data_IF_575631580035
#
_entry.id   IF_575631580035
#
_cell.length_a   1.000
_cell.length_b   1.000
_cell.length_c   1.000
_cell.angle_alpha   90.00
_cell.angle_beta   90.00
_cell.angle_gamma   90.00
#
_symmetry.space_group_name_H-M   'P 1'
#
loop_
_entity.id
_entity.type
_entity.pdbx_description
1 polymer ?
#
# COMPACT_ATOMS: atom_id res chain seq x y z
N UNK A 1 -43.56 -32.26 -28.15
CA UNK A 1 -43.68 -31.73 -29.41
C UNK A 1 -42.62 -30.79 -30.21
N UNK A 2 -41.48 -30.03 -28.80
CA UNK A 2 -40.37 -29.57 -29.74
C UNK A 2 -39.15 -30.36 -30.29
N UNK A 3 -38.91 -31.58 -29.32
CA UNK A 3 -38.16 -32.33 -30.29
C UNK A 3 -38.31 -33.06 -31.01
N UNK A 4 -39.63 -33.66 -31.54
CA UNK A 4 -40.28 -33.91 -32.68
C UNK A 4 -39.64 -33.16 -33.69
N UNK A 5 -39.78 -31.99 -33.44
CA UNK A 5 -40.03 -31.20 -34.94
C UNK A 5 -38.76 -30.42 -35.19
N UNK A 6 -37.39 -30.57 -34.32
CA UNK A 6 -36.07 -30.27 -34.36
C UNK A 6 -35.74 -31.74 -35.08
N UNK A 7 -36.02 -32.78 -34.79
CA UNK A 7 -35.81 -33.95 -35.13
C UNK A 7 -36.41 -33.97 -36.61
N UNK A 8 -37.58 -33.61 -37.25
CA UNK A 8 -38.43 -33.01 -38.69
C UNK A 8 -37.61 -32.86 -39.37
N UNK A 9 -36.80 -31.84 -38.76
CA UNK A 9 -36.15 -30.26 -39.47
C UNK A 9 -34.71 -30.89 -39.88
N UNK A 10 -34.28 -31.40 -38.80
CA UNK A 10 -33.07 -32.33 -39.15
C UNK A 10 -32.85 -33.11 -40.30
N UNK A 11 -33.97 -34.07 -40.23
CA UNK A 11 -34.08 -35.08 -41.04
C UNK A 11 -33.90 -34.51 -43.26
N UNK A 12 -35.32 -33.37 -42.80
CA UNK A 12 -35.27 -32.81 -44.27
C UNK A 12 -34.09 -32.16 -44.65
N UNK A 13 -33.18 -31.31 -43.79
CA UNK A 13 -32.29 -30.41 -44.20
C UNK A 13 -30.51 -31.07 -43.62
N UNK A 14 -30.20 -32.02 -44.26
CA UNK A 14 -28.78 -32.57 -43.86
C UNK A 14 -27.26 -31.70 -43.40
N UNK A 15 -27.52 -30.70 -43.94
CA UNK A 15 -26.36 -29.21 -44.40
C UNK A 15 -26.87 -28.99 -42.81
N UNK A 16 -27.85 -28.96 -42.10
CA UNK A 16 -27.89 -28.00 -40.96
C UNK A 16 -27.34 -28.73 -39.61
N UNK A 17 -26.90 -30.34 -39.88
CA UNK A 17 -26.57 -30.97 -39.21
C UNK A 17 -24.84 -30.77 -39.04
N UNK A 18 -24.26 -30.31 -40.12
CA UNK A 18 -22.57 -29.87 -40.00
C UNK A 18 -22.71 -28.72 -39.19
N UNK A 19 -23.34 -27.95 -39.82
CA UNK A 19 -22.86 -26.61 -38.55
C UNK A 19 -22.87 -26.87 -37.08
N UNK A 20 -23.73 -28.36 -36.70
CA UNK A 20 -23.54 -28.51 -35.35
C UNK A 20 -22.14 -28.86 -34.30
N UNK A 21 -21.02 -28.91 -35.45
CA UNK A 21 -19.64 -28.61 -34.80
C UNK A 21 -19.29 -27.68 -34.25
N UNK A 22 -18.68 -27.61 -33.14
CA UNK A 22 -18.02 -26.30 -32.94
C UNK A 22 -16.42 -27.16 -31.78
N UNK A 23 -15.44 -25.77 -31.98
CA UNK A 23 -14.15 -26.30 -31.17
C UNK A 23 -14.25 -25.48 -29.97
N UNK A 24 -13.90 -26.04 -28.63
CA UNK A 24 -13.99 -25.76 -27.26
C UNK A 24 -12.43 -25.47 -26.56
N UNK A 25 -11.99 -24.57 -26.87
CA UNK A 25 -10.15 -24.22 -26.96
C UNK A 25 -10.12 -24.29 -25.04
N UNK A 26 -8.42 -24.61 -24.74
CA UNK A 26 -7.80 -25.07 -23.47
C UNK A 26 -8.49 -23.49 -22.68
N UNK A 27 -8.85 -23.87 -21.38
CA UNK A 27 -9.17 -22.94 -20.70
C UNK A 27 -10.37 -21.93 -20.93
N UNK A 28 -11.26 -22.35 -21.54
CA UNK A 28 -12.36 -21.58 -22.24
C UNK A 28 -13.47 -22.57 -21.82
N UNK A 29 -14.80 -22.40 -21.53
CA UNK A 29 -15.93 -23.20 -21.16
C UNK A 29 -17.12 -22.20 -22.19
N UNK A 30 -17.81 -23.21 -22.37
CA UNK A 30 -19.26 -22.83 -22.87
C UNK A 30 -20.51 -23.47 -22.43
N UNK A 31 -21.21 -22.25 -22.08
CA UNK A 31 -22.52 -22.24 -21.54
C UNK A 31 -23.73 -22.78 -22.55
N UNK A 32 -24.24 -23.25 -23.12
CA UNK A 32 -25.26 -23.85 -23.97
C UNK A 32 -26.72 -23.60 -23.22
N UNK A 33 -27.35 -22.67 -23.97
CA UNK A 33 -28.58 -22.12 -23.69
C UNK A 33 -29.56 -22.78 -24.99
N UNK A 34 -30.43 -23.22 -25.10
CA UNK A 34 -31.19 -23.55 -25.72
C UNK A 34 -33.09 -23.10 -25.39
N UNK A 35 -33.07 -22.49 -26.50
CA UNK A 35 -34.83 -21.59 -26.16
C UNK A 35 -34.87 -21.05 -24.92
N UNK A 36 -33.43 -20.51 -24.90
CA UNK A 36 -33.77 -19.52 -23.12
C UNK A 36 -33.17 -20.12 -22.16
N UNK A 37 -33.41 -21.87 -22.25
CA UNK A 37 -32.97 -22.27 -21.36
C UNK A 37 -31.81 -22.59 -20.94
N UNK A 38 -30.88 -22.69 -19.31
CA UNK A 38 -29.77 -23.67 -19.50
C UNK A 38 -29.78 -25.40 -19.77
N UNK A 39 -29.01 -25.30 -20.09
CA UNK A 39 -29.15 -26.67 -20.54
C UNK A 39 -27.42 -27.60 -20.17
N UNK A 40 -26.54 -27.09 -20.26
CA UNK A 40 -24.59 -27.42 -19.67
C UNK A 40 -24.04 -26.77 -20.28
N UNK A 41 -23.21 -26.90 -19.10
CA UNK A 41 -21.67 -25.90 -19.21
C UNK A 41 -20.75 -27.06 -20.04
N UNK A 42 -20.32 -27.33 -20.93
CA UNK A 42 -19.16 -27.95 -21.60
C UNK A 42 -17.89 -26.70 -21.51
N UNK A 43 -17.07 -28.43 -20.53
CA UNK A 43 -15.54 -28.12 -19.83
C UNK A 43 -14.80 -28.79 -20.44
N UNK A 44 -14.74 -29.97 -21.36
CA UNK A 44 -14.01 -30.91 -21.90
C UNK A 44 -13.75 -30.06 -23.00
N UNK A 45 -12.36 -29.90 -23.84
CA UNK A 45 -11.81 -29.39 -24.41
C UNK A 45 -12.30 -30.15 -25.97
N UNK A 46 -11.58 -29.87 -27.28
CA UNK A 46 -12.03 -30.48 -27.98
C UNK A 46 -13.37 -30.45 -29.26
N UNK A 47 -13.40 -31.15 -30.43
CA UNK A 47 -14.65 -31.12 -30.98
C UNK A 47 -15.65 -31.50 -30.58
N UNK A 48 -16.76 -30.49 -30.27
CA UNK A 48 -18.08 -30.94 -29.36
C UNK A 48 -19.20 -31.04 -30.80
N UNK A 49 -20.17 -31.31 -30.58
CA UNK A 49 -21.28 -31.55 -31.76
C UNK A 49 -22.74 -31.17 -31.34
N UNK A 50 -23.24 -30.39 -31.24
CA UNK A 50 -24.64 -29.86 -30.16
C UNK A 50 -25.67 -29.56 -31.67
N UNK A 51 -26.77 -29.96 -31.37
CA UNK A 51 -27.98 -29.58 -32.39
C UNK A 51 -27.79 -28.13 -32.78
N UNK A 52 -27.66 -27.59 -33.87
CA UNK A 52 -28.00 -25.95 -34.40
C UNK A 52 -29.28 -25.36 -33.87
N UNK A 53 -30.54 -25.96 -34.17
CA UNK A 53 -31.38 -25.43 -33.66
C UNK A 53 -31.52 -25.04 -32.43
N UNK A 54 -32.10 -23.37 -32.06
CA UNK A 54 -32.54 -22.72 -31.41
C UNK A 54 -31.65 -22.92 -30.15
N UNK A 55 -30.04 -22.85 -30.41
CA UNK A 55 -29.16 -22.57 -29.26
C UNK A 55 -28.58 -21.35 -29.33
N UNK A 56 -27.71 -21.39 -28.36
CA UNK A 56 -27.26 -19.71 -27.94
C UNK A 56 -25.72 -20.24 -27.00
N UNK A 57 -24.46 -20.09 -27.84
CA UNK A 57 -23.41 -20.57 -27.23
C UNK A 57 -23.29 -19.17 -26.41
N UNK A 58 -22.36 -19.22 -25.20
CA UNK A 58 -21.89 -18.32 -24.09
C UNK A 58 -20.30 -18.68 -24.72
N UNK A 59 -19.33 -18.26 -24.70
CA UNK A 59 -17.99 -18.60 -24.23
C UNK A 59 -17.49 -17.67 -23.40
N UNK A 60 -17.19 -18.13 -22.34
CA UNK A 60 -16.60 -17.48 -21.21
C UNK A 60 -15.05 -18.20 -20.77
N UNK A 61 -13.94 -17.19 -21.01
CA UNK A 61 -12.51 -17.52 -20.74
C UNK A 61 -12.68 -17.98 -19.49
N UNK A 62 -11.64 -19.06 -19.35
CA UNK A 62 -11.42 -19.43 -17.45
C UNK A 62 -10.28 -19.16 -17.41
N UNK A 63 -9.42 -18.71 -18.08
CA UNK A 63 -8.01 -17.91 -17.56
C UNK A 63 -7.75 -16.72 -16.76
N UNK A 64 -6.46 -16.70 -15.92
CA UNK A 64 -6.18 -15.29 -15.12
C UNK A 64 -6.50 -14.46 -16.07
N UNK A 65 -6.74 -13.36 -15.32
CA UNK A 65 -7.34 -12.12 -16.48
C UNK A 65 -6.95 -10.71 -15.34
N UNK A 66 -5.94 -9.87 -15.47
CA UNK A 66 -5.59 -9.17 -15.26
C UNK A 66 -7.02 -7.79 -15.35
N UNK A 67 -7.33 -7.07 -14.12
CA UNK A 67 -8.08 -5.98 -14.63
C UNK A 67 -7.78 -4.69 -13.94
N UNK A 68 -6.96 -3.45 -14.69
CA UNK A 68 -6.25 -2.20 -13.85
C UNK A 68 -7.48 -1.56 -13.68
N UNK A 69 -7.80 -1.00 -12.30
CA UNK A 69 -8.61 0.02 -11.38
C UNK A 69 -8.14 1.14 -11.82
N UNK A 70 -8.62 2.18 -12.79
CA UNK A 70 -8.19 3.28 -12.81
C UNK A 70 -8.44 4.25 -11.67
N UNK A 71 -7.49 5.32 -11.25
CA UNK A 71 -7.43 6.22 -9.97
C UNK A 71 -8.24 6.98 -9.73
N UNK A 72 -8.60 6.62 -8.52
CA UNK A 72 -9.65 7.44 -7.78
C UNK A 72 -9.46 8.13 -6.74
N UNK A 73 -10.04 9.28 -6.44
CA UNK A 73 -9.29 9.71 -5.54
C UNK A 73 -10.86 9.43 -3.98
N UNK A 74 -9.83 9.43 -2.92
CA UNK A 74 -10.89 8.33 -1.26
C UNK A 74 -10.36 9.22 -0.60
N UNK A 75 -11.08 8.95 0.31
CA UNK A 75 -10.69 9.78 1.73
C UNK A 75 -10.38 8.83 2.78
N UNK A 76 -8.97 8.99 3.35
CA UNK A 76 -8.58 7.78 4.40
C UNK A 76 -8.97 8.01 5.70
N UNK A 77 -8.54 7.06 6.80
CA UNK A 77 -9.41 7.08 7.85
C UNK A 77 -8.54 8.53 8.50
N UNK A 78 -7.78 9.07 8.23
CA UNK A 78 -7.58 10.61 9.08
C UNK A 78 -8.21 11.69 8.12
N UNK A 79 -9.17 11.75 6.83
CA UNK A 79 -9.83 12.70 6.32
C UNK A 79 -8.86 12.72 5.31
N UNK A 80 -7.88 12.31 5.02
CA UNK A 80 -6.73 13.04 3.75
C UNK A 80 -7.34 12.11 2.37
N UNK A 81 -7.31 13.27 1.17
CA UNK A 81 -7.71 13.01 0.28
C UNK A 81 -6.81 12.43 -0.45
N UNK A 82 -6.75 11.28 -0.77
CA UNK A 82 -5.84 10.35 -1.24
C UNK A 82 -6.48 9.74 -2.93
N UNK A 83 -5.30 9.98 -4.32
CA UNK A 83 -5.57 9.64 -5.25
C UNK A 83 -4.74 7.31 -5.12
N UNK A 84 -5.78 6.37 -4.99
CA UNK A 84 -5.42 5.53 -5.37
C UNK A 84 -5.96 4.70 -6.54
N UNK A 85 -4.81 4.27 -7.11
CA UNK A 85 -5.35 2.13 -8.31
C UNK A 85 -4.98 1.28 -7.61
N UNK A 86 -5.72 0.41 -8.44
CA UNK A 86 -5.10 -0.76 -7.84
C UNK A 86 -5.04 -2.08 -9.67
N UNK A 87 -4.46 -3.09 -8.97
CA UNK A 87 -4.48 -4.38 -10.11
C UNK A 87 -5.14 -5.42 -9.67
N UNK A 88 -6.27 -5.87 -10.32
CA UNK A 88 -6.63 -7.05 -9.65
C UNK A 88 -6.64 -8.53 -10.49
N UNK A 89 -6.06 -9.14 -9.81
CA UNK A 89 -6.04 -10.60 -10.86
C UNK A 89 -7.04 -11.09 -10.46
N UNK A 90 -7.81 -12.13 -11.40
CA UNK A 90 -8.93 -12.31 -11.36
C UNK A 90 -8.86 -13.59 -12.18
N UNK A 91 -9.76 -15.27 -12.28
CA UNK A 91 -10.46 -15.91 -12.90
C UNK A 91 -12.16 -16.30 -12.70
N UNK A 92 -12.26 -16.61 -13.87
CA UNK A 92 -14.03 -16.69 -13.93
C UNK A 92 -13.91 -18.69 -12.90
N UNK A 93 -14.78 -18.76 -11.93
CA UNK A 93 -14.37 -20.29 -11.52
C UNK A 93 -15.78 -21.28 -11.63
N UNK A 94 -16.83 -20.04 -11.89
CA UNK A 94 -18.27 -20.56 -12.27
C UNK A 94 -18.82 -20.04 -13.52
N UNK A 95 -18.98 -20.43 -14.63
CA UNK A 95 -19.12 -19.78 -15.77
C UNK A 95 -20.84 -20.02 -16.23
N UNK A 96 -21.10 -20.67 -15.23
CA UNK A 96 -22.97 -20.41 -14.95
C UNK A 96 -23.44 -19.50 -14.83
N UNK A 97 -22.44 -18.60 -13.76
CA UNK A 97 -22.92 -17.50 -12.91
C UNK A 97 -22.43 -16.45 -13.32
N UNK A 98 -21.11 -16.70 -14.12
CA UNK A 98 -20.96 -15.46 -15.11
C UNK A 98 -21.60 -15.17 -16.26
N UNK A 99 -22.47 -15.87 -16.47
CA UNK A 99 -23.38 -16.12 -17.89
C UNK A 99 -24.79 -15.71 -17.50
N UNK A 100 -25.14 -16.15 -16.09
CA UNK A 100 -26.60 -15.81 -16.16
C UNK A 100 -26.41 -15.40 -14.87
N UNK A 101 -26.29 -15.06 -14.14
CA UNK A 101 -26.53 -14.34 -12.94
C UNK A 101 -26.20 -13.07 -13.61
N UNK A 102 -25.21 -12.21 -14.12
CA UNK A 102 -24.84 -10.90 -14.62
C UNK A 102 -25.03 -11.12 -15.84
N UNK A 103 -24.93 -9.21 -16.18
CA UNK A 103 -25.38 -9.21 -17.88
C UNK A 103 -23.80 -9.67 -18.40
N UNK A 104 -22.84 -8.92 -17.59
CA UNK A 104 -21.52 -8.45 -18.23
C UNK A 104 -20.56 -8.57 -16.63
N UNK A 105 -19.89 -9.93 -16.58
CA UNK A 105 -19.11 -10.09 -15.43
C UNK A 105 -18.17 -9.15 -15.44
N UNK A 106 -17.16 -8.90 -16.65
CA UNK A 106 -15.74 -8.39 -16.86
C UNK A 106 -16.62 -6.45 -16.49
N UNK A 107 -17.48 -5.93 -16.61
CA UNK A 107 -18.17 -4.80 -16.02
C UNK A 107 -18.47 -4.64 -14.58
N UNK A 108 -19.15 -5.85 -14.27
CA UNK A 108 -19.22 -6.24 -12.94
C UNK A 108 -18.51 -6.54 -11.98
N UNK A 109 -16.95 -6.92 -12.41
CA UNK A 109 -15.81 -7.12 -11.61
C UNK A 109 -15.39 -5.72 -11.56
N UNK A 110 -15.43 -4.83 -12.25
CA UNK A 110 -14.76 -3.45 -12.47
C UNK A 110 -15.60 -2.60 -11.66
N UNK A 111 -16.56 -2.43 -11.41
CA UNK A 111 -17.94 -1.52 -10.96
C UNK A 111 -17.72 -2.19 -8.92
N UNK A 112 -17.27 -3.28 -8.76
CA UNK A 112 -17.37 -4.09 -7.65
C UNK A 112 -15.66 -3.48 -7.50
N UNK A 113 -15.08 -3.62 -8.08
CA UNK A 113 -13.65 -3.42 -7.70
C UNK A 113 -13.74 -2.36 -7.27
N UNK A 114 -13.91 -0.64 -8.20
CA UNK A 114 -13.84 0.11 -7.75
C UNK A 114 -14.56 0.62 -6.31
N UNK A 115 -15.77 0.05 -5.82
CA UNK A 115 -16.32 0.58 -4.70
C UNK A 115 -15.70 -0.39 -3.64
N UNK A 116 -14.55 -1.52 -4.03
CA UNK A 116 -13.85 -2.30 -2.49
C UNK A 116 -13.06 -0.90 -2.49
N UNK A 117 -12.04 -1.09 -3.35
CA UNK A 117 -11.07 0.16 -3.22
C UNK A 117 -11.29 1.36 -2.41
N UNK A 118 -12.42 1.90 -2.95
CA UNK A 118 -12.73 3.15 -1.87
C UNK A 118 -13.17 2.78 -0.68
N UNK A 119 -13.71 1.84 0.01
CA UNK A 119 -14.54 1.01 1.02
C UNK A 119 -13.03 0.95 2.34
N UNK A 120 -12.61 -0.06 1.63
CA UNK A 120 -10.91 -0.68 2.26
C UNK A 120 -10.22 0.80 2.32
N UNK A 121 -9.78 1.24 1.38
CA UNK A 121 -8.68 2.77 1.75
C UNK A 121 -9.14 3.73 2.75
N UNK A 122 -10.95 3.79 2.95
CA UNK A 122 -11.35 4.58 4.03
C UNK A 122 -10.80 3.29 5.35
N UNK A 123 -10.82 2.52 5.56
CA UNK A 123 -10.30 2.08 6.47
C UNK A 123 -8.88 2.17 7.36
N UNK A 124 -8.03 2.65 6.04
CA UNK A 124 -6.50 2.92 6.72
C UNK A 124 -6.03 3.84 6.38
N UNK A 125 -5.15 4.02 7.57
CA UNK A 125 -4.45 5.41 6.95
C UNK A 125 -3.12 5.21 5.82
N UNK A 126 -2.99 6.52 4.86
CA UNK A 126 -1.96 5.95 4.10
C UNK A 126 -0.82 5.68 4.61
N UNK A 127 -0.29 6.69 5.61
CA UNK A 127 1.10 6.47 6.12
C UNK A 127 0.77 6.31 7.92
N UNK A 128 1.61 5.25 8.45
CA UNK A 128 1.52 5.20 10.19
C UNK A 128 3.03 5.56 10.31
N UNK A 129 3.13 6.26 11.57
CA UNK A 129 4.20 6.55 12.56
C UNK A 129 4.62 5.19 13.53
N UNK A 130 3.70 4.45 13.74
CA UNK A 130 3.92 2.98 14.19
C UNK A 130 4.26 1.82 12.96
N UNK A 131 5.32 1.21 13.32
CA UNK A 131 6.01 0.26 11.91
C UNK A 131 5.00 -1.00 12.25
N UNK A 132 3.90 -1.29 13.30
CA UNK A 132 3.37 -2.15 14.04
C UNK A 132 1.95 -2.15 13.14
N UNK A 133 1.58 -0.85 12.68
CA UNK A 133 0.45 -0.52 12.34
C UNK A 133 -0.31 -0.92 10.87
N UNK A 134 -0.92 -1.43 10.13
CA UNK A 134 -1.01 -1.51 9.08
C UNK A 134 -1.90 -0.36 8.18
N UNK A 135 -1.07 0.00 7.07
CA UNK A 135 -0.84 1.24 6.66
C UNK A 135 -1.26 0.71 4.84
N UNK A 136 -1.83 1.41 4.11
CA UNK A 136 -1.91 1.74 2.91
C UNK A 136 -0.51 1.63 1.74
N UNK A 137 0.29 2.67 2.34
CA UNK A 137 1.97 2.87 1.54
C UNK A 137 2.79 1.41 1.77
N UNK A 138 2.86 0.68 2.60
CA UNK A 138 3.32 -0.10 2.98
C UNK A 138 2.81 -1.62 2.28
N UNK A 139 1.64 -1.50 1.52
CA UNK A 139 0.76 -2.80 1.65
C UNK A 139 0.99 -3.93 2.21
N UNK A 140 0.47 -3.64 3.53
CA UNK A 140 1.30 -4.83 4.91
C UNK A 140 -0.17 -6.24 4.07
N UNK A 141 0.11 -7.46 4.26
CA UNK A 141 -0.47 -8.15 4.49
C UNK A 141 -2.34 -8.34 4.72
N UNK A 142 -2.11 -7.79 6.03
CA UNK A 142 -3.68 -7.52 6.44
C UNK A 142 -4.77 -6.69 5.43
N UNK A 143 -3.83 -5.48 4.62
CA UNK A 143 -4.60 -4.45 3.56
C UNK A 143 -4.99 -5.78 2.39
N UNK A 144 -3.65 -6.39 2.21
CA UNK A 144 -4.21 -7.00 0.65
C UNK A 144 -5.19 -8.14 0.83
N UNK A 145 -5.50 -8.95 2.18
CA UNK A 145 -6.20 -10.29 2.31
C UNK A 145 -7.25 -9.07 2.76
N UNK A 146 -8.07 -8.06 3.64
CA UNK A 146 -8.73 -7.26 3.63
C UNK A 146 -9.43 -7.03 2.28
N UNK A 147 -8.81 -6.73 1.78
CA UNK A 147 -9.05 -6.36 0.04
C UNK A 147 -9.85 -7.93 -0.85
N UNK A 148 -8.72 -8.29 -0.68
CA UNK A 148 -9.26 -9.57 -1.29
C UNK A 148 -10.46 -10.48 -1.24
N UNK A 149 -10.72 -10.63 0.83
CA UNK A 149 -11.79 -10.71 1.05
C UNK A 149 -13.21 -10.04 0.45
N UNK A 150 -12.93 -8.58 0.66
CA UNK A 150 -14.18 -7.49 0.77
C UNK A 150 -14.31 -7.75 -0.91
N UNK A 151 -13.33 -7.92 -1.67
CA UNK A 151 -13.50 -8.13 -3.01
C UNK A 151 -14.41 -9.78 -3.54
N UNK A 152 -13.73 -10.68 -3.04
CA UNK A 152 -14.61 -11.95 -3.40
C UNK A 152 -15.39 -12.08 -2.66
N UNK A 153 -16.24 -11.60 -1.77
CA UNK A 153 -17.72 -11.24 -1.18
C UNK A 153 -18.19 -10.44 -2.47
N UNK A 154 -17.71 -9.53 -2.80
CA UNK A 154 -18.88 -9.01 -3.51
C UNK A 154 -18.91 -9.30 -5.02
N UNK A 155 -18.12 -10.11 -5.52
CA UNK A 155 -18.02 -10.77 -6.39
C UNK A 155 -18.53 -12.21 -7.00
N UNK A 156 -18.80 -12.46 -5.67
CA UNK A 156 -19.04 -14.12 -5.48
C UNK A 156 -20.57 -14.75 -6.19
N UNK A 157 -21.82 -13.69 -6.11
CA UNK A 157 -22.79 -13.86 -7.56
C UNK A 157 -22.69 -14.81 -8.75
N UNK A 158 -21.28 -13.52 -8.89
CA UNK A 158 -20.77 -13.37 -11.31
C UNK A 158 -20.10 -14.51 -10.83
N UNK A 159 -19.50 -15.40 -9.92
CA UNK A 159 -19.11 -16.73 -10.00
C UNK A 159 -17.22 -16.29 -10.10
N UNK A 160 -16.63 -15.26 -10.22
CA UNK A 160 -15.45 -14.83 -10.36
C UNK A 160 -14.56 -14.93 -8.76
N UNK A 161 -13.51 -16.12 -9.12
CA UNK A 161 -12.46 -15.85 -8.26
C UNK A 161 -11.92 -14.79 -7.89
N UNK A 162 -11.50 -13.88 -7.00
CA UNK A 162 -10.24 -13.23 -6.62
C UNK A 162 -8.76 -13.75 -6.42
N UNK A 163 -8.03 -13.36 -7.48
CA UNK A 163 -6.64 -14.01 -6.85
C UNK A 163 -5.83 -13.70 -6.47
N UNK A 164 -5.90 -12.19 -6.48
CA UNK A 164 -4.83 -11.13 -6.28
C UNK A 164 -5.00 -10.39 -6.66
N UNK A 165 -5.46 -9.17 -5.29
CA UNK A 165 -5.11 -7.53 -5.32
C UNK A 165 -3.97 -6.66 -4.90
N UNK A 166 -3.54 -5.82 -5.63
CA UNK A 166 -2.38 -4.83 -5.87
C UNK A 166 -2.66 -3.64 -5.86
N UNK A 167 -2.24 -2.96 -5.03
CA UNK A 167 -1.91 -1.30 -4.98
C UNK A 167 -1.27 -0.90 -5.97
N UNK A 168 -1.72 0.01 -7.19
CA UNK A 168 -0.41 0.52 -8.47
C UNK A 168 0.18 1.64 -7.61
N UNK A 169 -0.89 2.81 -7.90
CA UNK A 169 -0.34 3.97 -7.38
C UNK A 169 -1.10 4.84 -5.96
N UNK A 170 -0.60 4.99 -5.24
CA UNK A 170 -1.16 5.68 -4.26
C UNK A 170 -0.10 7.05 -3.79
N UNK A 171 -1.21 8.13 -4.17
CA UNK A 171 -0.73 9.05 -3.82
C UNK A 171 -1.64 10.19 -2.73
N UNK A 172 -1.09 10.94 -2.33
CA UNK A 172 -1.69 12.48 -1.95
C UNK A 172 -2.77 13.03 -3.02
N UNK A 173 -4.30 13.40 -2.98
CA UNK A 173 -4.64 13.72 -4.14
C UNK A 173 -3.90 15.80 -4.14
N UNK A 174 -3.62 16.20 -5.43
CA UNK A 174 -3.22 17.46 -5.39
C UNK A 174 -3.00 18.47 -4.87
N UNK A 175 -4.49 18.15 -4.39
CA UNK A 175 -4.83 19.72 -3.66
C UNK A 175 -4.25 19.94 -2.20
N UNK A 176 -3.44 18.78 -1.86
CA UNK A 176 -3.15 18.76 -0.41
C UNK A 176 -1.55 18.37 0.12
N UNK A 177 -0.99 17.82 -1.44
CA UNK A 177 -0.23 17.00 -1.34
C UNK A 177 0.98 18.09 -1.33
N UNK A 178 1.30 18.98 -1.78
CA UNK A 178 2.45 20.44 -1.09
C UNK A 178 2.16 19.97 0.50
N UNK A 179 1.16 20.94 0.59
CA UNK A 179 0.87 20.84 2.22
C UNK A 179 1.11 19.67 3.29
N UNK A 180 1.10 18.26 2.43
CA UNK A 180 1.34 17.26 3.32
C UNK A 180 3.33 16.48 3.28
N UNK A 181 3.59 16.91 1.98
CA UNK A 181 5.22 17.47 1.53
C UNK A 181 6.06 17.92 2.78
N UNK A 182 5.12 19.56 3.07
CA UNK A 182 5.97 20.13 4.23
C UNK A 182 5.70 19.34 5.64
N UNK A 183 4.04 18.51 5.78
CA UNK A 183 4.52 18.56 7.46
C UNK A 183 5.21 17.17 6.95
N UNK A 184 5.49 16.49 6.27
CA UNK A 184 6.67 15.29 6.18
C UNK A 184 7.99 15.86 6.84
N UNK A 185 8.41 16.96 5.93
CA UNK A 185 9.78 17.38 6.12
C UNK A 185 9.69 17.70 7.31
N UNK A 186 9.03 18.59 8.50
CA UNK A 186 8.79 19.29 9.20
C UNK A 186 9.15 17.66 10.63
N UNK A 187 8.15 16.89 10.14
CA UNK A 187 8.15 15.43 11.25
C UNK A 187 9.59 15.28 11.17
N UNK A 188 10.54 14.78 9.75
CA UNK A 188 11.71 14.58 9.30
C UNK A 188 12.73 15.09 10.32
N UNK A 189 12.53 16.12 10.11
CA UNK A 189 13.53 17.28 11.02
C UNK A 189 13.55 17.32 12.38
N UNK A 190 12.79 17.17 12.86
CA UNK A 190 11.94 16.27 14.77
C UNK A 190 12.65 15.47 14.88
N UNK A 191 12.67 14.54 14.30
CA UNK A 191 13.22 13.26 14.05
C UNK A 191 14.65 13.51 14.14
N UNK A 192 15.26 13.43 13.02
CA UNK A 192 16.40 13.98 12.68
C UNK A 192 17.19 14.91 14.09
N UNK A 193 16.81 16.03 14.38
CA UNK A 193 17.03 16.65 15.84
C UNK A 193 17.21 16.02 17.19
N UNK A 194 16.51 14.51 17.18
CA UNK A 194 15.96 14.05 18.25
C UNK A 194 16.77 13.55 18.58
N UNK A 195 17.58 12.44 16.87
CA UNK A 195 18.59 11.28 16.73
C UNK A 195 20.37 12.18 17.12
N UNK A 196 20.47 13.62 16.61
CA UNK A 196 21.47 14.39 17.39
C UNK A 196 21.39 14.08 18.64
N UNK A 197 20.47 15.01 19.35
CA UNK A 197 20.40 14.96 20.64
C UNK A 197 20.57 13.45 21.41
N UNK A 198 19.63 12.75 20.91
CA UNK A 198 20.28 11.47 21.33
C UNK A 198 21.86 10.72 21.35
N UNK A 199 22.26 11.12 20.47
CA UNK A 199 23.31 10.79 19.87
C UNK A 199 24.51 11.65 20.90
N UNK A 200 24.26 12.91 20.48
CA UNK A 200 25.33 14.05 21.36
C UNK A 200 25.54 13.36 22.83
N UNK A 201 24.11 12.80 23.60
CA UNK A 201 23.94 12.67 25.01
C UNK A 201 25.18 11.25 25.35
N UNK A 202 24.98 10.40 24.19
CA UNK A 202 25.53 9.30 24.40
C UNK A 202 26.90 9.31 24.25
N UNK A 203 27.59 10.12 23.35
CA UNK A 203 28.95 10.81 23.06
C UNK A 203 29.68 11.21 24.17
N UNK A 204 28.71 12.37 25.38
CA UNK A 204 29.17 13.37 25.90
C UNK A 204 29.30 11.81 27.25
N UNK A 205 28.44 11.06 27.59
CA UNK A 205 28.27 10.37 28.59
C UNK A 205 29.83 9.02 28.23
N UNK A 206 29.75 8.90 26.88
CA UNK A 206 31.29 8.34 26.65
C UNK A 206 32.40 9.14 27.05
N UNK A 207 32.33 9.90 26.93
CA UNK A 207 33.33 10.76 27.22
C UNK A 207 33.98 10.99 28.92
N UNK A 208 32.79 11.27 29.33
CA UNK A 208 32.78 11.61 30.83
C UNK A 208 33.22 10.23 31.25
N UNK A 209 33.13 9.02 31.19
CA UNK A 209 33.32 7.51 31.34
C UNK A 209 34.22 7.11 31.13
N UNK A 210 35.03 7.71 29.76
CA UNK A 210 36.48 7.53 29.42
C UNK A 210 37.63 8.44 30.24
N UNK A 211 37.48 9.65 30.45
CA UNK A 211 38.15 10.74 31.47
C UNK A 211 38.14 10.12 32.81
N UNK A 212 36.80 9.59 33.30
CA UNK A 212 37.41 8.59 34.54
C UNK A 212 37.88 7.62 34.54
N UNK A 213 37.94 6.66 33.97
CA UNK A 213 38.81 5.37 33.30
C UNK A 213 40.48 6.04 33.01
N UNK A 214 40.71 6.89 32.79
CA UNK A 214 42.08 7.51 32.63
C UNK A 214 42.62 7.87 33.29
N UNK A 215 41.81 7.94 34.80
CA UNK A 215 42.18 8.65 36.11
C UNK A 215 42.22 10.26 36.13
N UNK A 216 41.54 11.05 35.35
CA UNK A 216 41.48 12.23 35.31
C UNK A 216 39.85 12.85 36.26
N UNK A 217 40.37 12.78 37.49
CA UNK A 217 39.12 13.31 38.26
C UNK A 217 38.98 14.76 37.62
N UNK A 218 37.78 15.22 37.53
CA UNK A 218 37.21 16.46 36.97
C UNK A 218 36.12 16.28 38.21
N UNK A 219 36.49 18.02 38.39
CA UNK A 219 35.79 18.48 39.97
C UNK A 219 34.33 18.22 39.16
N UNK A 220 33.09 18.60 40.04
CA UNK A 220 32.17 17.62 39.70
C UNK A 220 31.52 19.80 38.68
N UNK A 221 31.94 20.52 39.25
CA UNK A 221 31.52 21.66 38.78
C UNK A 221 31.80 22.06 37.39
N UNK A 222 33.80 21.47 36.88
CA UNK A 222 34.43 21.19 35.83
C UNK A 222 33.70 20.53 35.03
N UNK A 223 33.25 19.34 35.32
CA UNK A 223 32.51 18.27 34.93
C UNK A 223 30.81 18.65 33.86
N UNK A 224 30.20 19.62 34.80
CA UNK A 224 29.15 20.26 34.47
C UNK A 224 29.35 21.02 33.26
N UNK A 225 30.35 22.20 33.58
CA UNK A 225 30.37 22.94 32.42
C UNK A 225 30.89 22.03 31.45
N UNK A 226 31.43 21.24 31.37
CA UNK A 226 32.11 20.26 30.03
C UNK A 226 31.38 19.46 29.09
N UNK A 227 30.25 19.22 30.04
CA UNK A 227 28.66 18.45 29.39
C UNK A 227 27.87 18.97 28.89
N UNK A 228 27.92 20.40 29.30
CA UNK A 228 27.07 21.93 28.91
C UNK A 228 27.68 21.98 27.72
N UNK A 229 29.09 22.50 27.67
CA UNK A 229 29.88 22.87 26.49
C UNK A 229 30.05 21.88 25.18
N UNK A 230 30.12 21.13 25.52
CA UNK A 230 30.14 19.83 24.54
C UNK A 230 28.75 19.44 23.95
N UNK A 231 27.56 19.44 24.77
CA UNK A 231 26.19 19.25 23.98
C UNK A 231 25.79 20.74 23.03
N UNK A 232 26.17 21.47 23.74
CA UNK A 232 26.11 23.22 22.84
C UNK A 232 26.61 22.98 21.23
N UNK A 233 27.70 22.37 21.80
CA UNK A 233 28.84 22.14 20.30
C UNK A 233 28.13 20.97 19.37
N UNK A 234 27.95 20.14 20.36
CA UNK A 234 27.29 18.48 19.35
C UNK A 234 25.57 19.09 18.68
N UNK A 235 25.05 19.75 19.48
CA UNK A 235 23.42 20.13 19.19
C UNK A 235 23.03 21.21 18.38
N UNK A 236 24.32 22.07 18.50
CA UNK A 236 24.17 23.82 17.72
C UNK A 236 24.93 22.85 16.35
N UNK A 237 24.02 23.33 14.57
CA UNK A 237 24.47 23.20 13.32
C UNK A 237 25.82 24.19 13.46
N UNK A 238 26.56 23.69 12.60
CA UNK A 238 27.63 24.39 11.63
C UNK A 238 28.47 25.72 12.45
N UNK A 239 27.36 26.44 13.22
CA UNK A 239 27.96 28.13 13.41
C UNK A 239 28.09 28.01 14.66
N UNK A 240 28.27 27.36 15.56
CA UNK A 240 28.58 27.59 17.38
C UNK A 240 30.15 27.77 16.78
N UNK A 241 30.65 28.46 17.70
CA UNK A 241 32.11 28.53 18.24
C UNK A 241 31.95 28.73 19.84
N UNK A 242 32.52 27.59 20.23
CA UNK A 242 32.56 27.76 22.10
C UNK A 242 33.25 29.32 22.64
N UNK A 243 32.87 29.91 23.25
CA UNK A 243 33.25 30.95 23.82
C UNK A 243 33.63 30.79 25.03
N UNK A 244 35.15 29.76 24.88
CA UNK A 244 35.53 29.69 26.41
C UNK A 244 35.96 31.17 27.26
N UNK A 245 35.50 30.98 28.51
CA UNK A 245 35.63 32.49 29.51
C UNK A 245 36.85 31.81 30.55
N UNK A 246 38.21 32.06 29.78
CA UNK A 246 39.39 31.58 30.80
C UNK A 246 39.42 32.50 31.88
N UNK A 247 38.56 32.33 33.05
CA UNK A 247 39.14 32.86 34.39
C UNK A 247 40.28 32.96 34.67
N UNK A 248 41.50 33.92 34.57
CA UNK A 248 43.03 34.68 34.73
C UNK A 248 42.31 34.43 36.26
N UNK A 249 42.57 33.31 37.06
CA UNK A 249 42.61 33.65 38.73
C UNK A 249 44.01 34.58 39.14
N UNK A 250 44.01 36.29 39.20
CA UNK A 250 44.77 37.14 39.29
C UNK A 250 44.84 36.91 40.53
N UNK A 251 46.45 35.99 40.95
CA UNK A 251 47.10 36.02 41.77
C UNK A 251 47.38 37.31 42.33
N UNK A 252 47.06 38.57 43.21
CA UNK A 252 47.30 39.63 43.76
C UNK A 252 48.57 39.40 44.44
N UNK A 253 49.54 39.91 44.11
CA UNK A 253 50.88 39.46 44.84
C UNK A 253 50.82 40.81 45.24
N UNK A 254 50.48 41.42 46.92
CA UNK A 254 50.65 42.81 47.96
C UNK A 254 52.57 43.19 47.65
N UNK A 255 52.60 43.88 46.99
CA UNK A 255 53.88 44.82 47.33
C UNK A 255 54.08 46.01 47.97
N UNK A 256 53.89 45.89 49.45
CA UNK A 256 54.26 46.56 50.02
C UNK A 256 55.64 47.72 50.28
N UNK A 257 55.46 49.04 49.78
CA UNK A 257 56.79 49.69 49.79
C UNK A 257 56.53 51.24 50.20
N UNK A 258 56.79 51.28 51.68
CA UNK A 258 57.31 52.72 52.47
C UNK A 258 58.04 53.83 51.89
N UNK A 259 57.96 54.54 52.33
CA UNK A 259 58.78 55.54 52.18
C UNK A 259 58.98 57.12 51.04
N UNK A 260 58.36 58.00 52.40
CA UNK A 260 58.71 59.32 52.52
C UNK A 260 58.51 60.35 51.81
N UNK A 261 57.77 61.54 52.30
CA UNK A 261 58.24 62.95 52.45
C UNK A 261 59.53 63.16 52.35
N UNK A 262 59.86 64.53 51.96
CA UNK A 262 59.28 65.68 52.08
C UNK A 262 59.44 66.83 50.98
N UNK A 263 58.72 67.84 50.76
CA UNK A 263 59.30 69.37 50.69
C UNK A 263 58.35 70.05 49.83
#
# INVERSE_FOLDING_TARGET
>A
MELFLVVLVSIVFPPILLMGFFIVNPREEIVVLRFGKYVTTLRTQGIRWIHPVGRKLLRISTRDTTLDIAPTTVVEVNGNPIEISAVVVYRVADTYKAAIHVEDYRKFIEDQAGAVVKRVAAKFPYESADPSKACLKKESEDVTTQFINELQEAVNPAGICVLNVRLNDLTYAPEIAQAMLMRQQALALIDARKTIVEGAVEIVRDAVTRLNAAGLEVADSERDELVSNLLVVLCSGERAQPVLQVQSSGRAHGRNRHGANPA
#
